data_IF_649145780184
#
_entry.id   IF_649145780184
#
_cell.length_a   1.000
_cell.length_b   1.000
_cell.length_c   1.000
_cell.angle_alpha   90.00
_cell.angle_beta   90.00
_cell.angle_gamma   90.00
#
_symmetry.space_group_name_H-M   'P 1'
#
loop_
_entity.id
_entity.type
_entity.pdbx_description
1 polymer ?
#
# COMPACT_ATOMS: atom_id res chain seq x y z
N UNK A 1 15.80 -11.70 13.16
CA UNK A 1 16.38 -12.77 11.42
C UNK A 1 15.17 -12.25 10.78
N UNK A 2 15.76 -10.97 9.72
CA UNK A 2 14.77 -10.55 8.76
C UNK A 2 14.54 -12.21 8.09
N UNK A 3 13.12 -12.86 7.86
CA UNK A 3 12.94 -14.06 7.13
C UNK A 3 13.41 -14.06 5.56
N UNK A 4 14.34 -14.33 4.80
CA UNK A 4 14.84 -14.71 3.74
C UNK A 4 13.87 -14.47 3.01
N UNK A 5 12.60 -15.41 2.55
CA UNK A 5 11.38 -15.56 2.00
C UNK A 5 10.64 -14.45 1.89
N UNK A 6 10.23 -13.49 2.34
CA UNK A 6 9.56 -12.52 2.02
C UNK A 6 9.95 -12.09 0.49
N UNK A 7 11.18 -11.73 -0.05
CA UNK A 7 11.16 -11.47 -0.95
C UNK A 7 11.26 -12.56 -2.33
N UNK A 8 10.50 -13.80 -1.95
CA UNK A 8 10.41 -14.74 -3.07
C UNK A 8 9.08 -15.38 -3.10
N UNK A 9 8.18 -14.74 -2.19
CA UNK A 9 6.73 -14.63 -1.79
C UNK A 9 5.64 -13.89 -2.70
N UNK A 10 6.68 -12.87 -2.88
CA UNK A 10 5.45 -11.39 -3.40
C UNK A 10 5.11 -10.79 -2.17
N UNK A 11 5.23 -11.18 -1.14
CA UNK A 11 4.57 -10.77 0.30
C UNK A 11 4.57 -9.33 0.46
N UNK A 12 4.11 -8.62 0.70
CA UNK A 12 4.41 -7.01 1.44
C UNK A 12 5.38 -7.60 2.49
N UNK A 13 6.37 -6.45 2.75
CA UNK A 13 6.86 -6.15 4.30
C UNK A 13 6.20 -5.53 5.26
N UNK A 14 5.99 -5.51 6.53
CA UNK A 14 4.96 -4.68 7.44
C UNK A 14 4.92 -3.39 7.16
N UNK A 15 6.22 -2.88 7.32
CA UNK A 15 5.91 -1.52 6.95
C UNK A 15 5.34 -0.57 5.67
N UNK A 16 5.53 -1.35 4.75
CA UNK A 16 4.64 -1.05 3.73
C UNK A 16 3.39 -0.88 3.87
N UNK A 17 2.33 -2.16 5.04
CA UNK A 17 1.14 -2.25 5.05
C UNK A 17 0.71 -0.94 6.02
N UNK A 18 1.58 -0.75 7.39
CA UNK A 18 1.65 0.25 8.00
C UNK A 18 1.75 1.48 7.70
N UNK A 19 2.55 1.74 6.48
CA UNK A 19 2.64 3.40 5.74
C UNK A 19 1.18 3.31 5.24
N UNK A 20 0.60 2.47 4.04
CA UNK A 20 -0.41 2.36 3.24
C UNK A 20 -1.94 2.75 4.78
N UNK A 21 -1.82 2.30 5.47
CA UNK A 21 -2.70 2.14 6.55
C UNK A 21 -3.26 3.55 7.28
N UNK A 22 -1.90 4.31 7.27
CA UNK A 22 -1.35 5.42 8.21
C UNK A 22 -2.30 6.33 7.21
N UNK A 23 -2.61 6.08 5.98
CA UNK A 23 -3.21 6.85 5.47
C UNK A 23 -4.65 6.78 5.32
N UNK A 24 -5.29 5.88 5.92
CA UNK A 24 -6.63 5.60 5.99
C UNK A 24 -7.32 6.20 7.53
N UNK A 25 -6.36 6.69 8.24
CA UNK A 25 -6.71 7.63 9.01
C UNK A 25 -7.93 8.66 8.61
N UNK A 26 -7.33 8.86 7.40
CA UNK A 26 -8.00 9.97 6.72
C UNK A 26 -8.40 10.53 5.60
N UNK A 27 -9.60 10.14 4.71
CA UNK A 27 -10.18 9.88 4.06
C UNK A 27 -10.57 11.33 3.04
N UNK A 28 -9.82 11.70 2.15
CA UNK A 28 -9.90 12.98 1.65
C UNK A 28 -10.96 13.17 0.53
N UNK A 29 -11.71 13.62 0.55
CA UNK A 29 -12.69 14.13 -0.70
C UNK A 29 -11.53 15.00 -1.92
N UNK A 30 -11.21 14.72 -3.06
CA UNK A 30 -11.10 15.59 -3.83
C UNK A 30 -11.57 15.53 -5.18
N UNK A 31 -11.52 16.23 -5.99
CA UNK A 31 -12.07 16.70 -7.57
C UNK A 31 -10.92 16.31 -8.15
N UNK A 32 -9.75 16.93 -7.76
CA UNK A 32 -8.16 16.65 -8.77
C UNK A 32 -7.10 16.18 -7.53
N UNK A 33 -6.25 15.46 -8.39
CA UNK A 33 -4.94 14.86 -8.13
C UNK A 33 -4.45 15.55 -6.86
N UNK A 34 -4.11 17.35 -7.34
CA UNK A 34 -3.73 18.12 -6.71
C UNK A 34 -4.19 19.06 -5.42
N UNK A 35 -4.96 18.79 -5.24
CA UNK A 35 -6.33 19.61 -4.35
C UNK A 35 -5.53 18.90 -2.43
N UNK A 36 -4.25 18.13 -2.76
CA UNK A 36 -3.34 17.72 -1.49
C UNK A 36 -1.98 17.01 -2.75
N UNK A 37 -1.14 17.32 -1.71
CA UNK A 37 -0.15 17.25 -2.51
C UNK A 37 1.06 16.87 -1.24
N UNK A 38 2.24 16.65 -1.82
CA UNK A 38 3.43 16.04 -1.03
C UNK A 38 3.22 15.43 0.31
N UNK A 39 3.76 15.84 1.14
CA UNK A 39 3.62 14.93 2.64
C UNK A 39 1.94 14.96 3.09
N UNK A 40 1.28 15.45 2.30
CA UNK A 40 -0.18 15.19 3.04
C UNK A 40 -1.19 13.63 2.50
N UNK A 41 0.13 13.53 1.37
CA UNK A 41 -0.13 11.99 1.16
C UNK A 41 0.55 10.74 1.76
N UNK A 42 0.97 11.15 2.98
CA UNK A 42 1.63 10.32 4.00
C UNK A 42 0.57 9.96 4.99
N UNK A 43 -0.69 11.04 5.19
CA UNK A 43 -1.32 11.00 6.51
C UNK A 43 -2.85 10.71 5.53
N UNK A 44 -3.07 10.76 3.97
CA UNK A 44 -3.90 10.75 3.61
C UNK A 44 -4.48 10.16 2.53
N UNK A 45 -5.62 9.32 2.32
CA UNK A 45 -5.87 8.81 1.14
C UNK A 45 -7.36 9.68 0.69
N UNK A 46 -7.06 9.66 -0.64
CA UNK A 46 -8.07 9.91 -1.79
C UNK A 46 -8.00 9.52 -2.93
N UNK A 47 -8.51 9.61 -3.82
CA UNK A 47 -8.58 8.96 -5.44
C UNK A 47 -9.79 10.45 -5.66
N UNK A 48 -9.05 10.78 -7.22
CA UNK A 48 -9.40 12.50 -7.61
C UNK A 48 -10.60 12.21 -8.09
N UNK A 49 -11.69 13.10 -8.27
CA UNK A 49 -13.32 12.64 -8.08
C UNK A 49 -14.38 11.54 -7.63
N UNK A 50 -12.99 11.35 -6.79
CA UNK A 50 -14.23 10.40 -5.64
C UNK A 50 -14.34 11.15 -4.53
N UNK A 51 -15.92 11.92 -4.34
CA UNK A 51 -16.02 13.02 -3.43
C UNK A 51 -17.31 12.05 -2.19
N UNK A 52 -17.57 11.04 -2.50
CA UNK A 52 -18.86 10.18 -1.41
C UNK A 52 -17.77 9.38 -0.54
N UNK A 53 -18.08 9.42 1.01
CA UNK A 53 -17.41 8.99 1.97
C UNK A 53 -17.57 7.24 1.70
N UNK A 54 -18.52 6.93 1.58
CA UNK A 54 -18.64 5.47 1.05
C UNK A 54 -17.54 4.57 0.11
N UNK A 55 -17.74 5.67 -1.09
CA UNK A 55 -17.07 5.50 -2.46
C UNK A 55 -15.23 5.19 -1.90
N UNK A 56 -15.08 6.51 -1.06
CA UNK A 56 -13.69 5.86 -0.75
C UNK A 56 -12.78 5.22 0.30
N UNK A 57 -14.18 4.86 1.22
CA UNK A 57 -14.04 3.60 1.91
C UNK A 57 -13.55 2.19 1.13
N UNK A 58 -14.82 2.54 0.40
CA UNK A 58 -14.84 0.87 -0.58
C UNK A 58 -13.04 0.73 -1.54
N UNK A 59 -13.12 2.17 -1.76
CA UNK A 59 -11.68 2.08 -2.54
C UNK A 59 -10.49 2.28 -2.03
N UNK A 60 -10.34 2.97 -0.94
CA UNK A 60 -9.09 2.36 0.19
C UNK A 60 -9.42 0.95 0.79
N UNK A 61 -10.24 0.13 1.32
CA UNK A 61 -10.31 -0.68 1.37
C UNK A 61 -10.11 -2.07 0.24
N UNK A 62 -10.04 -1.92 -0.78
CA UNK A 62 -9.79 -2.68 -2.15
C UNK A 62 -8.07 -2.45 -2.25
N UNK A 63 -7.69 -1.11 -2.05
CA UNK A 63 -6.10 -1.18 -2.33
C UNK A 63 -5.35 -1.88 -1.15
N UNK A 64 -5.85 -1.55 0.31
CA UNK A 64 -5.35 -1.90 1.74
C UNK A 64 -5.38 -3.49 1.05
N UNK A 65 -6.12 -4.08 0.61
CA UNK A 65 -6.36 -5.62 0.44
C UNK A 65 -5.41 -5.70 -0.87
N UNK A 66 -5.18 -5.06 -1.72
CA UNK A 66 -4.01 -5.44 -2.32
C UNK A 66 -2.56 -5.36 -2.23
N UNK A 67 -2.49 -4.32 -1.09
CA UNK A 67 -1.16 -4.31 -0.48
C UNK A 67 -0.48 -5.11 0.61
N UNK A 68 -1.87 -5.29 1.53
CA UNK A 68 -1.51 -6.08 2.54
C UNK A 68 -1.92 -7.94 2.18
N UNK A 69 -2.32 -8.38 0.94
CA UNK A 69 -2.47 -9.33 0.23
C UNK A 69 -1.89 -10.18 -0.74
N UNK A 70 -1.20 -8.85 -1.21
CA UNK A 70 -0.71 -9.23 -2.30
C UNK A 70 -1.20 -9.65 -3.54
N UNK A 71 -2.61 -9.05 -3.71
CA UNK A 71 -3.79 -9.73 -4.71
C UNK A 71 -3.13 -8.90 -5.92
N UNK A 72 -3.71 -9.34 -7.30
CA UNK A 72 -2.93 -8.29 -8.61
C UNK A 72 -4.21 -7.56 -9.13
N UNK A 73 -3.42 -6.85 -9.95
CA UNK A 73 -4.49 -5.54 -10.70
C UNK A 73 -6.06 -6.36 -11.28
N UNK A 74 -6.10 -7.37 -11.61
CA UNK A 74 -7.04 -8.31 -11.86
C UNK A 74 -8.47 -8.22 -10.56
N UNK A 75 -7.85 -8.61 -9.35
CA UNK A 75 -8.64 -8.85 -8.36
C UNK A 75 -8.95 -7.43 -7.74
N UNK A 76 -7.96 -6.28 -8.01
CA UNK A 76 -8.90 -4.92 -8.00
C UNK A 76 -9.58 -4.18 -8.82
N UNK A 77 -9.37 -4.60 -10.42
CA UNK A 77 -9.90 -4.13 -11.33
C UNK A 77 -11.69 -4.67 -11.22
N UNK A 78 -12.05 -6.28 -10.47
CA UNK A 78 -12.56 -6.90 -10.78
C UNK A 78 -13.41 -5.62 -9.34
N UNK A 79 -12.84 -5.99 -8.09
CA UNK A 79 -12.98 -4.76 -7.43
C UNK A 79 -13.65 -3.37 -7.11
N UNK A 80 -12.61 -2.54 -8.39
CA UNK A 80 -12.99 -1.44 -8.66
C UNK A 80 -14.34 -1.36 -9.22
N UNK A 81 -15.23 -2.17 -10.13
CA UNK A 81 -16.14 -2.11 -11.06
C UNK A 81 -17.27 -2.50 -10.16
N UNK A 82 -17.32 -3.20 -9.13
CA UNK A 82 -18.02 -3.37 -8.54
C UNK A 82 -18.78 -2.18 -7.23
N UNK A 83 -17.69 -1.79 -6.77
CA UNK A 83 -17.80 -0.03 -6.52
C UNK A 83 -18.12 1.23 -7.06
N UNK A 84 -17.66 0.93 -8.02
CA UNK A 84 -18.28 2.33 -8.70
C UNK A 84 -19.66 1.90 -8.99
N UNK A 85 -19.90 0.98 -9.68
CA UNK A 85 -21.85 0.34 -9.77
C UNK A 85 -22.08 0.70 -8.54
N UNK A 86 -21.78 -0.03 -7.47
CA UNK A 86 -22.83 -0.37 -5.77
C UNK A 86 -22.84 1.66 -5.45
N UNK A 87 -21.95 2.13 -5.99
CA UNK A 87 -21.64 3.74 -5.16
C UNK A 87 -22.21 4.60 -5.94
N UNK A 88 -23.02 4.40 -7.61
CA UNK A 88 -23.62 5.52 -8.69
C UNK A 88 -22.64 6.15 -9.52
N UNK A 89 -21.22 6.11 -9.03
CA UNK A 89 -20.05 6.73 -9.11
C UNK A 89 -19.98 7.07 -10.96
N UNK A 90 -20.12 8.27 -11.46
CA UNK A 90 -20.07 8.08 -12.72
C UNK A 90 -19.58 9.81 -12.88
N UNK A 91 -18.98 9.56 -14.50
CA UNK A 91 -18.28 11.17 -15.17
C UNK A 91 -16.95 11.20 -14.79
N UNK A 92 -16.34 10.18 -14.09
CA UNK A 92 -14.97 9.76 -14.00
C UNK A 92 -14.50 9.64 -14.92
N UNK A 93 -13.14 10.39 -14.83
CA UNK A 93 -11.97 10.33 -16.36
C UNK A 93 -11.34 9.13 -16.63
N UNK A 94 -11.80 7.86 -17.85
CA UNK A 94 -11.99 7.22 -18.08
C UNK A 94 -12.97 6.27 -18.50
N UNK A 95 -13.99 6.66 -17.96
CA UNK A 95 -15.25 5.25 -17.89
C UNK A 95 -15.59 5.50 -19.39
N UNK A 96 -16.37 4.43 -19.44
CA UNK A 96 -16.80 3.74 -20.77
C UNK A 96 -16.20 3.42 -21.97
N UNK A 97 -14.68 3.45 -21.61
CA UNK A 97 -14.21 2.82 -22.76
C UNK A 97 -12.97 2.24 -22.23
N UNK A 98 -12.57 0.79 -22.62
CA UNK A 98 -11.63 -0.08 -22.26
C UNK A 98 -10.36 -0.04 -21.78
N UNK A 99 -9.43 1.40 -22.98
CA UNK A 99 -8.34 2.05 -22.17
C UNK A 99 -8.40 3.22 -21.32
N UNK A 100 -9.31 4.02 -21.16
CA UNK A 100 -9.49 4.62 -20.31
C UNK A 100 -10.06 3.86 -18.87
N UNK A 101 -10.95 2.86 -18.34
CA UNK A 101 -10.66 2.19 -17.47
C UNK A 101 -9.86 1.11 -16.87
N UNK A 102 -9.31 0.91 -17.80
CA UNK A 102 -7.48 0.49 -17.82
C UNK A 102 -6.82 1.14 -17.21
N UNK A 103 -6.39 2.58 -17.91
CA UNK A 103 -5.60 3.23 -17.07
C UNK A 103 -5.81 3.75 -15.58
N UNK A 104 -7.00 4.32 -15.55
CA UNK A 104 -7.72 4.85 -14.36
C UNK A 104 -7.78 3.59 -13.39
N UNK A 105 -7.82 2.61 -13.24
CA UNK A 105 -7.94 1.32 -12.47
C UNK A 105 -6.33 1.09 -12.29
N UNK A 106 -5.27 0.94 -12.87
CA UNK A 106 -3.65 0.81 -13.39
C UNK A 106 -3.15 1.93 -12.66
N UNK A 107 -3.53 3.26 -12.56
CA UNK A 107 -3.17 4.56 -11.98
C UNK A 107 -3.30 4.32 -10.48
N UNK A 108 -4.31 4.39 -10.16
CA UNK A 108 -4.89 4.06 -8.53
C UNK A 108 -4.14 3.23 -8.52
N UNK A 109 -3.95 1.83 -8.46
CA UNK A 109 -3.37 0.76 -7.97
C UNK A 109 -2.17 1.00 -7.84
N UNK A 110 -1.36 1.40 -9.07
CA UNK A 110 0.17 1.44 -8.88
C UNK A 110 0.69 2.22 -8.40
N UNK A 111 -0.11 3.55 -8.65
CA UNK A 111 0.72 4.70 -7.53
C UNK A 111 0.30 4.08 -6.08
N UNK A 112 -0.55 3.84 -5.47
CA UNK A 112 -0.85 3.38 -4.14
C UNK A 112 0.29 2.26 -3.53
N UNK A 113 0.22 1.44 -4.61
CA UNK A 113 1.22 -0.01 -4.61
C UNK A 113 3.01 0.99 -4.26
N UNK A 114 3.32 1.86 -5.33
CA UNK A 114 4.91 2.58 -5.41
C UNK A 114 4.88 3.41 -4.20
N UNK A 115 3.84 4.02 -3.88
CA UNK A 115 4.19 5.39 -2.96
C UNK A 115 4.06 4.27 -1.25
N UNK A 116 3.45 3.02 -1.49
CA UNK A 116 3.42 2.84 -0.09
C UNK A 116 4.32 1.86 0.33
N UNK A 117 5.17 1.09 -1.00
CA UNK A 117 6.24 0.37 -0.96
C UNK A 117 7.70 1.35 -0.47
N UNK A 118 7.37 2.46 -0.91
CA UNK A 118 8.51 3.59 -0.75
C UNK A 118 8.87 4.21 0.48
N UNK A 119 7.65 4.52 1.32
CA UNK A 119 7.03 4.93 2.26
C UNK A 119 7.77 3.87 3.43
N UNK A 120 7.33 2.68 3.62
CA UNK A 120 7.56 1.31 3.99
C UNK A 120 9.74 1.29 3.81
N UNK A 121 10.09 1.82 2.55
CA UNK A 121 10.89 1.40 2.58
C UNK A 121 12.25 1.94 3.04
N UNK A 122 11.36 3.89 3.09
CA UNK A 122 12.52 4.75 4.26
C UNK A 122 12.38 4.82 5.54
N UNK A 123 11.32 4.19 6.05
CA UNK A 123 11.24 3.59 7.81
C UNK A 123 12.08 2.89 7.61
N UNK A 124 12.43 1.69 7.05
CA UNK A 124 13.17 0.44 7.15
C UNK A 124 15.01 0.81 6.95
N UNK A 125 15.23 1.82 6.24
CA UNK A 125 16.74 2.13 5.97
C UNK A 125 16.90 3.46 7.18
N UNK A 126 15.84 4.40 7.10
CA UNK A 126 15.86 4.78 8.58
C UNK A 126 16.66 4.01 9.81
N UNK A 127 15.66 3.41 10.26
CA UNK A 127 15.85 1.72 11.23
C UNK A 127 16.77 1.10 11.24
N UNK A 128 17.27 0.95 10.16
CA UNK A 128 18.55 0.29 10.01
C UNK A 128 19.59 0.81 10.29
N UNK A 129 19.34 2.23 9.78
CA UNK A 129 20.51 3.06 10.29
C UNK A 129 21.62 2.95 9.26
N UNK A 130 21.24 2.78 7.68
CA UNK A 130 21.90 2.79 7.01
C UNK A 130 22.68 4.23 6.64
N UNK A 131 23.99 4.21 7.04
CA UNK A 131 24.57 5.84 5.99
C UNK A 131 24.40 6.07 5.07
N UNK A 132 24.41 5.29 4.48
CA UNK A 132 24.47 5.15 2.64
C UNK A 132 23.50 4.92 1.96
N UNK A 133 22.82 5.90 0.91
CA UNK A 133 21.69 5.55 0.07
C UNK A 133 22.20 5.30 -0.96
N UNK A 134 21.43 4.15 -2.07
CA UNK A 134 21.94 4.21 -3.46
C UNK A 134 20.54 4.38 -4.23
N UNK A 135 20.50 5.39 -5.00
CA UNK A 135 19.12 5.31 -6.22
C UNK A 135 19.58 4.18 -7.01
N UNK A 136 18.71 3.69 -7.42
CA UNK A 136 18.06 2.69 -8.64
C UNK A 136 17.42 3.05 -9.31
N UNK A 137 17.58 3.28 -10.56
CA UNK A 137 16.42 3.32 -11.88
C UNK A 137 16.05 1.89 -11.98
N UNK A 138 14.43 1.74 -12.41
CA UNK A 138 13.76 0.88 -13.22
C UNK A 138 14.10 0.40 -13.77
N UNK A 139 13.92 -1.11 -14.66
CA UNK A 139 14.23 -1.27 -15.72
C UNK A 139 13.30 -0.74 -16.97
N UNK A 140 12.90 0.29 -16.60
CA UNK A 140 11.86 0.77 -17.91
C UNK A 140 12.78 0.83 -19.06
N UNK A 141 11.92 0.74 -20.22
CA UNK A 141 12.08 1.00 -21.61
C UNK A 141 12.30 2.24 -22.06
N UNK A 142 11.59 2.89 -21.91
CA UNK A 142 11.79 4.47 -21.80
C UNK A 142 12.12 5.19 -20.45
N UNK A 143 13.26 5.15 -20.13
CA UNK A 143 13.75 5.80 -18.81
C UNK A 143 13.30 7.56 -18.71
N UNK A 144 13.39 8.10 -17.70
CA UNK A 144 13.08 9.57 -17.60
C UNK A 144 14.84 9.42 -17.26
N UNK A 145 15.09 10.34 -18.09
CA UNK A 145 16.98 10.67 -18.48
C UNK A 145 17.86 11.00 -17.23
N UNK A 146 16.87 11.83 -16.59
CA UNK A 146 17.44 12.51 -15.12
C UNK A 146 17.19 11.41 -14.32
N UNK A 147 16.53 10.49 -13.79
CA UNK A 147 16.13 8.83 -13.29
C UNK A 147 17.58 8.21 -13.56
N UNK A 148 18.01 7.97 -14.96
CA UNK A 148 18.39 7.05 -15.61
C UNK A 148 20.19 7.70 -15.06
N UNK A 149 20.62 9.12 -15.48
CA UNK A 149 21.48 9.96 -14.76
C UNK A 149 21.82 9.69 -13.21
N UNK A 150 20.93 9.47 -12.53
CA UNK A 150 20.90 9.09 -10.85
C UNK A 150 20.83 7.47 -10.76
N UNK A 151 20.79 6.67 -11.55
CA UNK A 151 21.01 5.37 -11.44
C UNK A 151 22.30 5.21 -10.74
N UNK A 152 22.61 4.48 -9.57
CA UNK A 152 23.95 4.11 -8.68
C UNK A 152 24.36 5.51 -8.11
N UNK A 153 23.60 6.09 -7.69
CA UNK A 153 24.06 7.12 -7.35
C UNK A 153 24.05 7.06 -5.76
N UNK A 154 25.30 7.50 -4.85
CA UNK A 154 25.62 6.72 -3.94
C UNK A 154 25.71 8.29 -2.73
N UNK A 155 24.82 8.58 -2.20
CA UNK A 155 24.99 9.64 -0.96
C UNK A 155 24.74 9.26 0.59
N UNK A 156 25.11 9.88 1.60
CA UNK A 156 24.80 10.13 2.82
C UNK A 156 22.95 10.18 2.84
N UNK A 157 23.00 9.63 3.59
CA UNK A 157 21.40 9.30 4.27
C UNK A 157 20.87 10.64 4.99
N UNK A 158 21.11 11.19 4.82
CA UNK A 158 21.22 12.45 5.20
C UNK A 158 21.21 13.81 4.65
N UNK A 159 21.36 13.64 3.39
CA UNK A 159 22.05 14.66 2.04
C UNK A 159 20.99 14.94 1.27
N UNK A 160 20.52 16.46 1.24
CA UNK A 160 18.91 16.87 1.08
C UNK A 160 18.69 16.47 0.08
N UNK A 161 19.05 15.91 -1.14
CA UNK A 161 18.88 15.34 -2.65
C UNK A 161 17.63 13.64 -2.12
N UNK A 162 17.52 13.62 -0.75
CA UNK A 162 16.68 12.48 -0.56
C UNK A 162 15.62 13.11 0.36
N UNK A 163 15.22 14.68 0.81
CA UNK A 163 13.92 15.24 0.73
C UNK A 163 13.32 15.19 -0.31
N UNK A 164 13.56 15.62 -1.36
CA UNK A 164 12.86 15.65 -2.43
C UNK A 164 13.34 15.02 -3.90
N UNK A 165 14.43 14.29 -3.98
CA UNK A 165 14.84 13.15 -5.10
C UNK A 165 14.05 11.50 -4.25
N UNK A 166 14.09 11.37 -3.35
CA UNK A 166 13.65 10.38 -3.08
C UNK A 166 12.27 9.64 -3.84
N UNK A 167 12.31 8.12 -4.44
CA UNK A 167 11.23 8.03 -5.35
C UNK A 167 10.20 7.68 -4.29
N UNK A 168 8.79 7.24 -5.22
CA UNK A 168 8.52 7.71 -6.49
C UNK A 168 8.45 9.16 -6.92
N UNK A 169 9.76 9.57 -7.73
CA UNK A 169 9.70 11.31 -8.80
C UNK A 169 8.34 11.50 -9.69
N UNK A 170 7.47 10.82 -9.77
CA UNK A 170 6.60 10.84 -10.30
C UNK A 170 5.90 10.15 -10.77
N UNK A 171 4.07 9.90 -11.71
CA UNK A 171 3.69 9.03 -11.69
C UNK A 171 4.27 7.93 -12.53
N UNK A 172 4.25 6.60 -12.26
CA UNK A 172 4.47 5.41 -12.61
C UNK A 172 5.69 5.58 -12.49
N UNK A 173 6.62 5.85 -11.58
CA UNK A 173 8.31 6.30 -11.51
C UNK A 173 8.36 4.90 -10.45
N UNK A 174 9.10 3.75 -11.25
CA UNK A 174 9.82 2.72 -10.66
C UNK A 174 11.36 2.70 -9.85
N UNK A 175 11.44 3.74 -9.75
CA UNK A 175 13.29 3.81 -9.09
C UNK A 175 12.64 3.45 -7.33
N UNK A 176 14.33 3.04 -6.86
CA UNK A 176 14.09 2.28 -5.81
C UNK A 176 14.93 3.13 -5.03
N UNK A 177 15.79 2.58 -3.53
CA UNK A 177 16.69 3.03 -2.75
C UNK A 177 17.36 1.86 -1.70
N UNK A 178 17.77 1.86 -1.90
CA UNK A 178 18.56 0.48 -1.27
C UNK A 178 19.73 1.57 0.18
N UNK A 179 19.76 0.74 0.76
CA UNK A 179 21.01 1.30 2.33
C UNK A 179 22.28 0.39 2.27
N UNK A 180 22.99 0.85 2.24
CA UNK A 180 24.43 0.11 2.43
C UNK A 180 25.11 0.35 3.86
N UNK A 181 25.77 -0.06 4.08
CA UNK A 181 26.45 -0.30 5.64
C UNK A 181 28.01 0.56 5.49
N UNK A 182 28.65 0.34 3.83
CA UNK A 182 29.53 1.15 3.78
C UNK A 182 29.60 1.84 2.54
N UNK A 183 30.92 2.88 2.01
CA UNK A 183 30.89 3.28 0.42
C UNK A 183 30.99 1.99 -0.24
N UNK A 184 31.97 1.08 0.04
CA UNK A 184 32.48 -0.07 -0.72
C UNK A 184 31.51 -1.14 -1.33
N UNK A 185 30.55 -1.04 0.13
CA UNK A 185 29.35 -2.23 0.37
C UNK A 185 28.18 -2.14 -0.61
N UNK A 186 27.90 -0.29 -1.27
CA UNK A 186 26.95 0.33 -2.22
C UNK A 186 27.67 -0.76 -3.69
N UNK A 187 28.74 -0.83 -4.15
CA UNK A 187 28.66 -1.15 -5.20
C UNK A 187 28.17 -2.40 -5.64
N UNK A 188 27.84 -3.13 -4.80
CA UNK A 188 27.19 -4.86 -4.21
C UNK A 188 25.81 -4.65 -4.64
N UNK A 189 25.11 -3.55 -4.00
CA UNK A 189 23.97 -3.07 -4.37
C UNK A 189 23.90 -2.29 -5.94
N UNK A 190 24.47 -1.90 -6.24
CA UNK A 190 24.68 -1.49 -7.82
C UNK A 190 25.11 0.21 -7.75
N UNK A 191 25.23 0.30 -6.56
CA UNK A 191 25.65 2.04 -6.72
C UNK A 191 27.32 2.07 -7.11
N UNK A 192 27.70 3.43 -7.49
CA UNK A 192 29.11 3.70 -8.15
C UNK A 192 29.23 4.80 -7.15
N UNK A 193 30.15 4.58 -6.05
CA UNK A 193 31.06 5.37 -5.05
C UNK A 193 31.46 7.14 -5.44
N UNK A 194 31.78 6.69 -7.28
CA UNK A 194 32.56 7.81 -7.29
C UNK A 194 31.87 8.67 -8.67
N UNK A 195 30.38 8.22 -8.35
CA UNK A 195 29.44 8.77 -9.48
C UNK A 195 29.23 10.03 -8.50
N UNK A 196 29.13 11.37 -9.27
CA UNK A 196 28.81 12.83 -8.20
C UNK A 196 27.41 12.75 -8.81
N UNK A 197 26.46 13.47 -8.01
CA UNK A 197 25.39 14.41 -8.42
C UNK A 197 25.82 15.70 -9.15
N UNK A 198 24.81 15.62 -10.32
CA UNK A 198 24.91 16.52 -11.16
C UNK A 198 24.63 17.83 -10.77
N UNK A 199 25.41 19.19 -10.72
CA UNK A 199 25.60 20.14 -10.42
C UNK A 199 24.58 21.06 -10.28
N UNK A 200 23.47 20.82 -11.56
CA UNK A 200 22.13 20.95 -11.65
C UNK A 200 21.07 20.80 -10.58
N UNK A 201 21.07 19.63 -9.85
CA UNK A 201 20.40 19.04 -9.28
C UNK A 201 19.02 19.46 -9.12
N UNK A 202 19.34 20.43 -8.07
CA UNK A 202 18.28 21.01 -7.36
C UNK A 202 17.68 22.12 -8.04
N UNK A 203 17.79 22.78 -9.22
CA UNK A 203 17.64 23.75 -10.04
C UNK A 203 16.05 23.42 -10.37
N UNK A 204 14.90 24.12 -10.25
CA UNK A 204 13.68 24.21 -10.58
C UNK A 204 13.81 24.15 -12.02
N UNK A 205 12.20 23.13 -12.55
CA UNK A 205 12.28 22.89 -13.58
C UNK A 205 10.52 23.82 -13.59
N UNK A 206 10.42 24.73 -14.45
CA UNK A 206 9.19 25.92 -14.79
C UNK A 206 8.36 25.31 -14.97
N UNK A 207 8.38 24.07 -15.40
CA UNK A 207 7.03 23.17 -16.38
C UNK A 207 6.40 22.32 -14.46
N UNK A 208 7.24 21.98 -13.38
CA UNK A 208 6.42 21.21 -13.10
C UNK A 208 6.34 22.24 -11.51
N UNK A 209 7.31 23.11 -11.87
CA UNK A 209 7.28 23.82 -10.41
C UNK A 209 8.46 23.14 -8.90
N UNK A 210 9.15 22.06 -9.79
CA UNK A 210 9.20 21.07 -8.29
C UNK A 210 10.69 20.79 -9.18
N UNK A 211 11.76 20.20 -8.16
CA UNK A 211 13.74 20.44 -8.89
C UNK A 211 13.37 18.95 -10.16
N UNK A 212 14.74 19.81 -10.74
CA UNK A 212 14.65 18.70 -12.60
C UNK A 212 14.35 17.31 -12.04
N UNK A 213 14.15 16.69 -12.80
CA UNK A 213 13.93 14.80 -12.95
C UNK A 213 12.40 14.70 -11.75
N UNK A 214 11.84 15.96 -11.08
CA UNK A 214 10.68 15.27 -10.29
C UNK A 214 9.35 15.87 -10.73
N UNK A 215 8.71 15.39 -11.03
CA UNK A 215 6.95 15.27 -11.17
C UNK A 215 6.64 16.79 -10.45
N UNK A 216 5.67 17.38 -10.50
CA UNK A 216 4.51 18.27 -9.83
C UNK A 216 4.32 17.86 -8.52
N UNK A 217 4.34 18.12 -7.14
CA UNK A 217 3.77 17.51 -6.23
C UNK A 217 4.58 16.29 -5.72
N UNK A 218 5.64 15.77 -6.49
CA UNK A 218 6.30 14.79 -6.10
C UNK A 218 7.80 14.80 -5.27
N UNK A 219 8.09 16.19 -4.86
CA UNK A 219 8.59 16.77 -4.28
C UNK A 219 8.73 16.54 -2.85
N UNK A 220 8.87 15.40 -2.43
CA UNK A 220 9.03 14.66 -0.70
C UNK A 220 9.10 13.23 -0.97
N UNK A 221 9.92 12.73 0.28
CA UNK A 221 10.16 11.56 0.57
C UNK A 221 9.20 10.75 1.15
N UNK A 222 8.34 10.30 0.35
CA UNK A 222 7.52 9.18 1.02
C UNK A 222 7.40 8.66 2.44
N UNK A 223 6.58 8.70 3.52
CA UNK A 223 6.60 8.48 4.74
C UNK A 223 7.99 8.51 5.21
N UNK A 224 8.39 9.88 5.27
CA UNK A 224 9.45 10.52 5.51
C UNK A 224 8.69 11.37 7.18
N UNK A 225 7.51 11.94 6.83
CA UNK A 225 6.63 12.63 7.84
C UNK A 225 5.90 11.82 8.66
N UNK A 226 5.82 10.35 8.64
CA UNK A 226 5.20 9.40 9.23
C UNK A 226 5.79 8.17 9.81
N UNK A 227 7.08 8.75 9.82
CA UNK A 227 8.46 7.76 10.09
C UNK A 227 7.88 6.80 11.40
N UNK A 228 7.62 8.00 12.36
CA UNK A 228 7.72 7.28 13.64
C UNK A 228 6.57 6.47 14.09
N UNK A 229 5.20 6.77 12.68
CA UNK A 229 4.26 5.56 13.39
C UNK A 229 4.46 4.68 12.93
N UNK A 230 4.93 4.33 11.46
CA UNK A 230 5.33 3.11 10.90
C UNK A 230 5.96 2.39 11.64
N UNK A 231 6.98 2.92 12.42
CA UNK A 231 7.53 2.33 12.88
C UNK A 231 6.92 1.62 14.62
N UNK A 232 5.98 2.39 14.50
CA UNK A 232 5.43 1.71 15.79
C UNK A 232 4.34 0.99 15.73
N UNK A 233 3.84 1.21 14.82
CA UNK A 233 2.82 0.35 14.13
C UNK A 233 3.32 -1.14 13.97
N UNK A 234 4.52 -0.87 13.09
CA UNK A 234 5.23 -2.60 12.99
C UNK A 234 5.79 -3.03 14.38
N UNK A 235 6.34 -2.29 15.49
CA UNK A 235 7.08 -2.93 16.73
C UNK A 235 5.74 -3.45 17.65
N UNK A 236 4.48 -3.30 17.16
CA UNK A 236 3.27 -3.60 17.86
C UNK A 236 3.28 -5.11 17.52
N UNK A 237 3.63 -5.44 16.32
CA UNK A 237 3.45 -6.70 15.69
C UNK A 237 4.49 -8.08 15.85
N UNK A 238 5.04 -7.89 16.71
CA UNK A 238 6.21 -9.00 16.82
C UNK A 238 5.38 -10.27 17.67
N UNK A 239 4.92 -10.69 16.76
CA UNK A 239 4.39 -12.10 16.96
C UNK A 239 3.11 -12.65 16.19
N UNK A 240 2.24 -11.77 15.25
CA UNK A 240 1.15 -12.31 14.74
C UNK A 240 0.68 -11.38 13.64
N UNK A 241 0.76 -11.42 11.69
CA UNK A 241 0.91 -10.81 11.39
C UNK A 241 -0.96 -10.40 11.41
N UNK A 242 -1.78 -11.43 11.70
CA UNK A 242 -3.26 -11.08 11.68
C UNK A 242 -3.50 -9.77 12.70
N UNK A 243 -2.53 -9.32 13.74
CA UNK A 243 -3.40 -8.27 14.59
C UNK A 243 -2.54 -7.19 14.10
N UNK A 244 -1.97 -7.30 12.89
CA UNK A 244 -2.23 -6.10 12.26
C UNK A 244 -3.32 -5.18 11.37
N UNK A 245 -3.74 -6.26 10.79
CA UNK A 245 -5.23 -5.80 10.70
C UNK A 245 -6.27 -5.52 11.68
N UNK A 246 -6.27 -6.29 12.66
CA UNK A 246 -7.27 -5.68 13.70
C UNK A 246 -6.84 -4.56 14.78
N UNK A 247 -5.45 -4.57 14.83
CA UNK A 247 -5.25 -3.47 15.82
C UNK A 247 -4.87 -2.10 15.07
N UNK A 248 -4.67 -1.97 13.89
CA UNK A 248 -5.06 -1.16 12.77
C UNK A 248 -6.45 -0.53 12.62
N UNK A 249 -7.47 -1.42 12.77
CA UNK A 249 -8.83 -1.42 12.81
C UNK A 249 -9.24 -0.56 14.06
N UNK A 250 -8.59 -0.88 15.03
CA UNK A 250 -9.36 -0.65 16.72
C UNK A 250 -8.69 0.95 17.01
N UNK A 251 -7.52 1.29 16.51
CA UNK A 251 -6.91 2.66 16.42
C UNK A 251 -8.00 3.75 15.53
N UNK A 252 -8.25 3.32 14.32
CA UNK A 252 -9.19 4.22 13.62
C UNK A 252 -10.30 5.12 14.76
N UNK A 253 -10.94 5.73 14.03
CA UNK A 253 -12.32 6.33 14.46
C UNK A 253 -13.50 5.63 14.01
N UNK A 254 -14.24 5.19 15.04
CA UNK A 254 -15.38 4.01 15.26
C UNK A 254 -15.83 3.94 13.49
N UNK A 255 -16.46 5.16 13.28
CA UNK A 255 -17.66 5.35 11.46
C UNK A 255 -16.11 4.84 10.41
N UNK A 256 -15.11 5.07 10.41
CA UNK A 256 -13.97 5.04 9.71
C UNK A 256 -13.45 3.54 9.90
N UNK A 257 -13.80 2.46 10.96
CA UNK A 257 -13.35 1.62 10.92
C UNK A 257 -14.87 0.40 11.28
N UNK A 258 -15.77 0.60 11.19
CA UNK A 258 -16.99 0.28 10.14
C UNK A 258 -17.12 0.77 8.85
N UNK A 259 -17.05 1.62 8.63
CA UNK A 259 -16.95 1.60 6.87
C UNK A 259 -15.93 0.73 6.29
N UNK A 260 -14.81 0.51 6.66
CA UNK A 260 -13.53 -0.04 6.16
C UNK A 260 -13.86 -1.18 6.33
N UNK A 261 -14.59 -1.79 7.18
CA UNK A 261 -14.72 -3.16 7.80
C UNK A 261 -15.94 -3.64 6.86
N UNK A 262 -16.80 -2.73 6.31
CA UNK A 262 -18.20 -3.25 5.82
C UNK A 262 -17.71 -3.55 4.64
N UNK A 263 -16.74 -2.33 4.30
CA UNK A 263 -16.16 -2.29 2.75
C UNK A 263 -15.03 -3.57 1.80
N UNK A 264 -14.14 -3.81 2.95
CA UNK A 264 -13.57 -5.05 2.66
C UNK A 264 -14.47 -6.33 2.48
N UNK A 265 -15.52 -6.60 3.45
CA UNK A 265 -16.61 -7.52 3.30
C UNK A 265 -17.18 -7.84 1.94
N UNK A 266 -17.61 -6.66 1.41
CA UNK A 266 -18.13 -6.59 0.42
C UNK A 266 -17.53 -6.46 -1.25
N UNK A 267 -15.90 -6.76 -0.82
CA UNK A 267 -15.41 -7.17 -2.38
C UNK A 267 -15.32 -8.28 -2.80
N UNK A 268 -16.12 -7.77 -4.16
CA UNK A 268 -15.94 -9.40 -5.12
C UNK A 268 -15.03 -10.50 -4.86
N UNK A 269 -13.71 -10.05 -4.94
CA UNK A 269 -12.73 -10.99 -4.84
C UNK A 269 -12.18 -11.27 -3.36
N UNK A 270 -13.05 -10.92 -2.09
CA UNK A 270 -12.99 -11.55 -1.11
C UNK A 270 -13.84 -12.70 -1.40
N UNK A 271 -14.80 -12.78 -1.50
CA UNK A 271 -15.60 -14.03 -2.09
C UNK A 271 -14.74 -15.05 -2.80
N UNK A 272 -14.19 -14.87 -3.97
CA UNK A 272 -13.64 -15.46 -4.59
C UNK A 272 -12.45 -15.96 -3.52
N UNK A 273 -11.67 -15.22 -2.88
CA UNK A 273 -10.86 -15.94 -2.02
C UNK A 273 -11.00 -16.84 -0.81
N UNK A 274 -11.97 -16.54 -0.91
CA UNK A 274 -13.06 -17.24 0.52
C UNK A 274 -13.58 -18.58 -0.04
N UNK A 275 -13.89 -18.76 -1.29
CA UNK A 275 -14.49 -19.49 -1.82
C UNK A 275 -13.27 -20.81 -2.18
N UNK A 276 -12.60 -20.18 -2.56
CA UNK A 276 -10.69 -20.90 -2.89
C UNK A 276 -10.20 -21.73 -1.53
N UNK A 277 -10.43 -20.76 -0.53
CA UNK A 277 -10.28 -20.90 1.12
C UNK A 277 -10.86 -22.23 1.37
N UNK A 278 -12.40 -21.93 1.41
CA UNK A 278 -13.29 -23.05 1.56
C UNK A 278 -12.75 -24.50 0.66
N UNK A 279 -12.55 -24.45 -0.14
CA UNK A 279 -12.25 -25.79 -1.19
C UNK A 279 -11.05 -26.40 -0.81
N UNK A 280 -10.02 -25.45 -0.68
CA UNK A 280 -8.93 -25.58 0.15
C UNK A 280 -8.64 -26.78 1.22
N UNK A 281 -9.46 -25.80 2.50
CA UNK A 281 -9.80 -26.39 3.71
C UNK A 281 -10.51 -27.55 3.72
N UNK A 282 -11.64 -28.27 2.42
CA UNK A 282 -11.95 -29.65 2.04
C UNK A 282 -11.54 -30.41 1.61
N UNK A 283 -10.41 -30.02 0.31
CA UNK A 283 -9.42 -30.54 -0.09
C UNK A 283 -10.43 -30.77 -1.59
N UNK A 284 -11.21 -29.97 -2.34
CA UNK A 284 -11.77 -30.50 -3.40
C UNK A 284 -12.72 -29.09 -3.71
N UNK A 285 -12.54 -29.31 -5.09
CA UNK A 285 -12.52 -27.94 -6.06
C UNK A 285 -13.58 -28.49 -6.90
N UNK A 286 -14.47 -28.55 -6.92
CA UNK A 286 -15.71 -28.39 -8.47
C UNK A 286 -16.19 -29.68 -8.41
N UNK A 287 -16.05 -30.20 -6.66
CA UNK A 287 -16.67 -31.78 -6.63
C UNK A 287 -15.67 -32.67 -6.99
N UNK A 288 -13.99 -32.69 -7.13
CA UNK A 288 -13.22 -33.36 -7.59
C UNK A 288 -12.26 -32.93 -6.72
N UNK A 289 -11.28 -33.93 -6.27
CA UNK A 289 -10.39 -33.81 -4.99
C UNK A 289 -9.10 -32.76 -6.15
N UNK A 290 -8.69 -31.65 -4.98
CA UNK A 290 -7.36 -31.15 -5.19
C UNK A 290 -6.26 -32.19 -5.04
N UNK A 291 -5.41 -31.88 -6.38
CA UNK A 291 -4.63 -32.52 -6.63
C UNK A 291 -3.14 -31.51 -5.76
N UNK A 292 -2.45 -32.55 -5.25
CA UNK A 292 -1.55 -32.33 -4.42
C UNK A 292 -1.49 -31.59 -3.24
N UNK A 293 -0.21 -30.62 -2.72
CA UNK A 293 -0.83 -30.71 -0.79
C UNK A 293 -1.09 -29.29 -0.87
N UNK A 294 -2.19 -29.46 -0.01
CA UNK A 294 -3.20 -28.43 0.26
C UNK A 294 -2.68 -27.48 1.62
N UNK A 295 -1.96 -26.81 1.43
CA UNK A 295 -1.43 -25.76 1.89
C UNK A 295 -2.88 -24.30 3.02
N UNK A 296 -3.41 -25.19 4.17
CA UNK A 296 -4.44 -24.21 4.42
C UNK A 296 -4.06 -23.28 4.96
N UNK A 297 -4.50 -22.24 4.55
CA UNK A 297 -4.26 -20.16 4.67
C UNK A 297 -3.95 -20.50 6.23
N UNK A 298 -3.47 -19.35 7.02
CA UNK A 298 -3.32 -18.73 8.23
C UNK A 298 -5.15 -18.27 8.57
N UNK A 299 -5.14 -17.97 9.71
CA UNK A 299 -6.14 -17.34 10.32
C UNK A 299 -6.28 -15.54 9.80
N UNK A 300 -7.40 -15.39 9.87
CA UNK A 300 -7.50 -13.56 8.91
C UNK A 300 -8.45 -13.12 8.91
N UNK A 301 -8.75 -12.10 9.41
CA UNK A 301 -9.62 -10.72 10.22
C UNK A 301 -9.95 -10.77 8.75
N UNK A 302 -12.04 -10.56 8.64
CA UNK A 302 -12.36 -9.85 7.58
C UNK A 302 -12.89 -8.13 8.26
N UNK A 303 -12.20 -7.79 9.19
CA UNK A 303 -12.59 -6.22 9.57
C UNK A 303 -13.52 -6.52 11.09
N UNK A 304 -13.30 -5.50 11.39
CA UNK A 304 -14.02 -5.61 13.01
C UNK A 304 -15.42 -6.22 12.81
N UNK A 305 -16.06 -6.62 14.07
CA UNK A 305 -17.75 -6.04 14.36
C UNK A 305 -18.07 -4.74 13.94
N UNK A 306 -19.03 -3.88 13.89
CA UNK A 306 -19.77 -2.83 13.26
C UNK A 306 -19.85 -1.96 14.26
N UNK A 307 -20.12 -0.91 14.86
CA UNK A 307 -19.84 -0.38 16.29
C UNK A 307 -21.87 -0.55 16.63
N UNK A 308 -22.50 -0.42 15.35
CA UNK A 308 -23.77 -1.51 15.87
C UNK A 308 -23.90 -3.08 16.36
N UNK A 309 -23.35 -3.52 15.28
CA UNK A 309 -23.32 -4.94 15.85
C UNK A 309 -22.77 -5.35 16.97
N UNK A 310 -21.69 -4.75 17.36
CA UNK A 310 -21.15 -4.61 19.00
C UNK A 310 -22.06 -4.27 20.47
N UNK A 311 -23.09 -2.81 19.87
CA UNK A 311 -23.89 -2.64 20.53
C UNK A 311 -25.19 -3.87 21.22
N UNK A 312 -25.55 -4.46 19.77
CA UNK A 312 -26.80 -5.31 19.76
C UNK A 312 -26.09 -6.51 20.25
N UNK A 313 -24.97 -6.91 19.97
CA UNK A 313 -24.80 -8.46 20.24
C UNK A 313 -23.71 -8.47 21.96
N UNK A 314 -23.19 -7.12 22.12
CA UNK A 314 -22.59 -6.91 23.75
C UNK A 314 -23.88 -6.73 24.37
N UNK A 315 -25.02 -6.35 24.10
CA UNK A 315 -26.16 -6.18 24.79
C UNK A 315 -27.01 -7.58 25.18
N UNK A 316 -26.78 -8.33 24.17
CA UNK A 316 -27.03 -9.72 24.56
C UNK A 316 -26.14 -10.91 24.88
N UNK A 317 -24.95 -10.89 25.16
CA UNK A 317 -23.95 -11.34 25.69
C UNK A 317 -23.55 -10.93 27.32
N UNK A 318 -24.26 -9.36 27.51
CA UNK A 318 -23.62 -8.98 28.60
C UNK A 318 -21.71 -8.84 28.87
N UNK A 319 -21.32 -8.27 27.90
CA UNK A 319 -20.00 -8.40 27.26
C UNK A 319 -19.94 -7.40 26.62
N UNK A 320 -18.58 -6.37 26.91
CA UNK A 320 -17.82 -5.49 25.68
C UNK A 320 -17.28 -6.44 24.17
N UNK A 321 -17.64 -6.64 23.11
CA UNK A 321 -17.82 -6.74 21.64
C UNK A 321 -17.19 -6.11 20.92
N UNK A 322 -16.76 -4.54 21.57
CA UNK A 322 -16.23 -3.65 20.50
C UNK A 322 -15.35 -3.92 19.95
N UNK A 323 -14.24 -4.67 20.11
CA UNK A 323 -13.24 -5.60 19.88
C UNK A 323 -12.94 -6.73 19.17
N UNK A 324 -14.49 -7.15 18.65
CA UNK A 324 -14.40 -8.37 18.21
C UNK A 324 -14.46 -8.63 16.59
N UNK A 325 -14.44 -9.49 15.75
CA UNK A 325 -13.83 -9.15 14.34
C UNK A 325 -14.35 -10.40 13.69
N UNK A 326 -15.27 -10.05 12.76
CA UNK A 326 -15.10 -11.28 11.43
C UNK A 326 -13.78 -12.02 10.78
N UNK A 327 -13.80 -13.37 11.77
CA UNK A 327 -12.63 -14.19 10.98
C UNK A 327 -12.44 -15.34 10.45
N UNK A 328 -11.78 -15.54 9.32
CA UNK A 328 -11.78 -17.06 8.32
C UNK A 328 -10.33 -18.14 9.02
N UNK A 329 -10.96 -19.42 9.61
CA UNK A 329 -10.14 -19.91 10.00
C UNK A 329 -10.49 -21.64 9.55
N UNK A 330 -9.35 -22.00 9.19
CA UNK A 330 -9.79 -23.70 8.51
C UNK A 330 -10.02 -24.83 9.43
N UNK A 331 -9.80 -24.71 11.04
CA UNK A 331 -10.52 -25.79 11.75
C UNK A 331 -12.06 -24.69 11.74
N UNK A 332 -12.79 -24.02 11.38
CA UNK A 332 -13.92 -23.48 11.44
C UNK A 332 -14.44 -24.09 9.97
N UNK A 333 -13.94 -24.25 9.14
CA UNK A 333 -14.67 -25.02 7.69
C UNK A 333 -15.41 -26.50 8.22
N UNK A 334 -16.69 -26.83 8.18
CA UNK A 334 -17.16 -28.18 8.13
C UNK A 334 -17.49 -28.57 7.15
N UNK A 335 -17.60 -29.53 6.86
CA UNK A 335 -18.30 -30.70 5.48
C UNK A 335 -19.56 -30.87 5.99
#
# INVERSE_FOLDING_TARGET
MADPLSGVLRRPFDQQVAAFRARLGELVPTARWDDIEREAHDRAFMVAGAQKADLLADLAAAVDRAIAEGTGIEAFRKDFRAIVERNGWHGWTGEGTAAGEAWRTRTIYKTNMLVSYAAGRHAQLREGGFPFWVYRHSGAEHPRLDHLSWNGLVLEADHPFWAEHYPPNGWGCGCKVRGARTRRGSRRLGGDPDKTLPDDWDAIDPKTGAPKGVGKGWDYAPGASVQGEIRSATQKLVGWPYQLGKAYLTDLPPAQADAVSQAYRRLPSLADDLRRYAERAVGERNGAPIAGPVIQGPYRTLGLLTSEQADRYGAQLGQDVSRFDYTVDSAAVRQ
#
